data_IF_241848393647
#
_entry.id   IF_241848393647
#
_cell.length_a   1.000
_cell.length_b   1.000
_cell.length_c   1.000
_cell.angle_alpha   90.00
_cell.angle_beta   90.00
_cell.angle_gamma   90.00
#
_symmetry.space_group_name_H-M   'P 1'
#
loop_
_entity.id
_entity.type
_entity.pdbx_description
1 polymer ?
#
# COMPACT_ATOMS: atom_id res chain seq x y z
N UNK A 1 -10.97 -14.99 -9.76
CA UNK A 1 -10.16 -14.45 -10.78
C UNK A 1 -10.59 -12.60 -10.36
N UNK A 2 -9.58 -12.42 -9.13
CA UNK A 2 -9.40 -11.35 -8.13
C UNK A 2 -8.05 -10.13 -8.82
N UNK A 3 -8.66 -9.78 -9.90
CA UNK A 3 -7.83 -8.51 -10.08
C UNK A 3 -7.77 -7.28 -9.17
N UNK A 4 -7.05 -6.26 -8.61
CA UNK A 4 -6.30 -5.78 -7.79
C UNK A 4 -7.24 -4.56 -7.80
N UNK A 5 -8.32 -4.33 -6.79
CA UNK A 5 -9.28 -3.48 -6.89
C UNK A 5 -8.20 -1.91 -6.90
N UNK A 6 -6.67 -2.06 -6.50
CA UNK A 6 -6.42 -0.70 -7.08
C UNK A 6 -6.76 0.53 -8.64
N UNK A 7 -7.19 -0.73 -9.19
CA UNK A 7 -7.69 -0.21 -10.53
C UNK A 7 -8.85 0.79 -10.37
N UNK A 8 -9.93 0.38 -9.10
CA UNK A 8 -11.02 0.82 -8.88
C UNK A 8 -11.16 2.81 -8.84
N UNK A 9 -10.33 2.85 -7.60
CA UNK A 9 -9.51 4.12 -7.37
C UNK A 9 -9.53 5.29 -8.03
N UNK A 10 -7.98 4.82 -9.03
CA UNK A 10 -7.69 5.45 -10.22
C UNK A 10 -8.62 5.34 -11.27
N UNK A 11 -9.26 4.66 -11.88
CA UNK A 11 -10.70 4.69 -12.44
C UNK A 11 -11.65 5.62 -12.58
N UNK A 12 -11.71 5.91 -11.33
CA UNK A 12 -13.15 7.24 -11.13
C UNK A 12 -12.08 8.74 -10.85
N UNK A 13 -10.61 8.55 -10.95
CA UNK A 13 -9.95 10.17 -10.80
C UNK A 13 -9.39 10.31 -12.46
N UNK A 14 -10.28 9.55 -13.37
CA UNK A 14 -9.68 10.00 -14.62
C UNK A 14 -8.22 9.17 -15.06
N UNK A 15 -8.14 7.54 -14.31
CA UNK A 15 -7.28 6.96 -14.78
C UNK A 15 -5.54 7.07 -14.23
N UNK A 16 -4.62 6.44 -14.77
CA UNK A 16 -3.24 6.91 -14.24
C UNK A 16 -2.67 8.08 -15.04
N UNK A 17 -2.94 8.43 -15.85
CA UNK A 17 -1.80 9.95 -16.09
C UNK A 17 -2.54 11.20 -14.64
N UNK A 18 -3.22 10.51 -14.05
CA UNK A 18 -3.85 11.62 -13.18
C UNK A 18 -3.29 11.42 -11.30
N UNK A 19 -2.55 10.39 -11.33
CA UNK A 19 -1.69 9.89 -10.77
C UNK A 19 0.18 10.76 -10.62
N UNK A 20 0.20 11.86 -10.38
CA UNK A 20 1.34 12.72 -10.85
C UNK A 20 2.43 12.31 -9.74
N UNK A 21 3.39 12.23 -10.36
CA UNK A 21 4.64 11.96 -9.04
C UNK A 21 5.27 11.15 -9.12
N UNK A 22 4.51 9.77 -10.11
CA UNK A 22 4.87 8.32 -9.78
C UNK A 22 4.93 8.08 -11.15
N UNK A 23 6.84 7.77 -11.53
CA UNK A 23 7.19 7.33 -12.44
C UNK A 23 6.46 6.02 -13.22
N UNK A 24 6.34 6.48 -14.62
CA UNK A 24 5.22 5.29 -15.20
C UNK A 24 5.54 4.19 -15.55
N UNK A 25 7.44 4.03 -15.15
CA UNK A 25 7.87 2.47 -14.89
C UNK A 25 7.84 2.01 -14.43
N UNK A 26 7.64 2.49 -13.01
CA UNK A 26 7.80 1.53 -11.57
C UNK A 26 6.73 1.67 -10.48
N UNK A 27 5.94 2.85 -10.87
CA UNK A 27 5.14 3.13 -9.65
C UNK A 27 3.68 2.83 -9.01
N UNK A 28 3.59 1.18 -8.93
CA UNK A 28 2.05 0.86 -8.46
C UNK A 28 3.28 -0.04 -7.16
N UNK A 29 2.17 0.69 -5.84
CA UNK A 29 2.80 0.06 -4.43
C UNK A 29 2.07 -1.69 -4.78
N UNK A 30 2.46 -2.97 -4.72
CA UNK A 30 2.12 -4.19 -4.58
C UNK A 30 1.35 -3.91 -3.18
N UNK A 31 2.43 -3.93 -1.92
CA UNK A 31 1.67 -4.04 -0.35
C UNK A 31 2.47 -3.29 0.72
N UNK A 32 1.93 -2.73 1.79
CA UNK A 32 2.79 -2.16 2.73
C UNK A 32 3.22 -3.69 3.56
N UNK A 33 4.49 -3.72 4.01
CA UNK A 33 5.16 -4.97 4.60
C UNK A 33 5.04 -4.12 5.88
N UNK A 34 5.53 -2.69 6.47
CA UNK A 34 5.80 -2.81 8.15
C UNK A 34 5.53 -1.21 8.11
N UNK A 35 5.60 -0.61 9.43
CA UNK A 35 6.04 0.40 9.71
C UNK A 35 6.53 1.08 11.37
N UNK A 36 7.57 1.80 10.57
CA UNK A 36 8.58 2.30 11.52
C UNK A 36 8.57 3.73 11.30
N UNK A 37 9.01 4.54 12.13
CA UNK A 37 9.30 6.07 12.51
C UNK A 37 8.70 6.91 11.88
N UNK A 38 7.31 6.42 11.59
CA UNK A 38 6.43 7.30 10.54
C UNK A 38 6.33 7.06 8.77
N UNK A 39 6.99 5.85 8.70
CA UNK A 39 7.52 5.48 7.37
C UNK A 39 6.54 3.95 7.09
N UNK A 40 6.19 3.79 6.64
CA UNK A 40 5.57 2.01 5.32
C UNK A 40 6.71 1.88 4.80
N UNK A 41 7.56 0.62 4.90
CA UNK A 41 8.21 -0.12 4.03
C UNK A 41 6.78 -0.96 3.13
N UNK A 42 7.15 -0.41 1.63
CA UNK A 42 6.06 -0.50 0.79
C UNK A 42 7.25 -1.29 -0.23
N UNK A 43 6.40 -2.65 -0.88
CA UNK A 43 7.00 -3.46 -2.49
C UNK A 43 5.95 -3.02 -3.40
N UNK A 44 6.89 -3.07 -4.42
CA UNK A 44 6.44 -2.29 -6.03
C UNK A 44 5.77 -3.81 -6.84
N UNK A 45 4.89 -3.47 -7.21
CA UNK A 45 4.60 -4.34 -8.67
C UNK A 45 5.81 -5.11 -8.98
N UNK A 46 5.65 -6.61 -9.66
CA UNK A 46 7.16 -6.78 -10.28
C UNK A 46 8.54 -6.79 -9.53
N UNK A 47 8.44 -6.52 -8.39
CA UNK A 47 10.23 -6.49 -7.96
C UNK A 47 9.82 -7.05 -6.43
N UNK A 48 11.07 -7.73 -6.40
CA UNK A 48 11.40 -9.01 -4.85
C UNK A 48 10.96 -8.04 -3.66
N UNK A 49 10.48 -8.86 -2.58
CA UNK A 49 10.48 -7.82 -1.35
C UNK A 49 12.01 -6.99 -0.91
N UNK A 50 12.98 -7.95 -1.76
CA UNK A 50 14.55 -7.21 -0.93
C UNK A 50 14.98 -5.57 -2.25
N UNK A 51 13.36 -5.50 -2.47
CA UNK A 51 13.63 -4.24 -3.11
C UNK A 51 12.42 -3.23 -2.68
N UNK A 52 12.41 -3.42 -1.07
CA UNK A 52 11.01 -3.01 -0.87
C UNK A 52 11.89 -1.36 -0.72
N UNK A 53 11.38 -0.38 -0.19
CA UNK A 53 11.43 0.62 0.17
C UNK A 53 10.70 1.49 1.22
N UNK A 54 11.35 2.26 1.97
CA UNK A 54 10.48 3.12 3.24
C UNK A 54 9.90 4.69 3.09
N UNK A 55 9.04 4.37 2.38
CA UNK A 55 7.95 5.97 2.41
C UNK A 55 7.57 6.57 3.53
N UNK A 56 7.53 8.02 3.51
CA UNK A 56 6.79 8.45 4.28
C UNK A 56 5.35 7.91 4.23
N UNK A 57 4.62 7.96 5.49
CA UNK A 57 3.41 7.58 5.91
C UNK A 57 2.37 8.30 4.99
N UNK A 58 2.37 9.84 5.66
CA UNK A 58 1.76 10.20 4.67
C UNK A 58 0.97 10.55 3.10
N UNK A 59 2.50 10.54 2.38
CA UNK A 59 2.21 10.60 1.23
C UNK A 59 1.85 8.69 0.63
N UNK A 60 2.11 7.80 1.18
CA UNK A 60 1.61 6.15 1.08
C UNK A 60 -0.01 6.36 1.38
N UNK A 61 -0.41 7.05 2.22
CA UNK A 61 -2.02 7.22 2.87
C UNK A 61 -2.88 8.15 1.91
N UNK A 62 -2.04 9.61 1.41
CA UNK A 62 -3.27 10.07 0.00
C UNK A 62 -2.90 9.73 -1.40
N UNK A 63 -1.67 8.96 -1.70
CA UNK A 63 -1.31 8.44 -2.96
C UNK A 63 -2.37 7.15 -3.16
N UNK A 64 -2.41 5.91 -2.21
CA UNK A 64 -2.79 4.54 -1.98
C UNK A 64 -3.21 4.48 -0.80
N UNK A 65 -4.69 5.32 -1.16
CA UNK A 65 -5.99 5.29 0.31
C UNK A 65 -6.39 3.64 0.51
N UNK A 66 -6.55 2.79 -0.81
CA UNK A 66 -7.46 1.51 -0.46
C UNK A 66 -6.45 0.59 -0.25
N UNK A 67 -5.17 0.70 -0.72
CA UNK A 67 -3.97 -0.11 -0.18
C UNK A 67 -3.80 0.28 1.65
N UNK A 68 -3.78 1.40 2.08
CA UNK A 68 -3.30 1.77 3.52
C UNK A 68 -4.30 1.09 4.01
N UNK A 69 -5.97 1.10 3.28
CA UNK A 69 -7.31 0.43 4.26
C UNK A 69 -7.41 -0.97 4.24
N UNK A 70 -6.54 -1.37 3.01
CA UNK A 70 -6.50 -2.98 3.19
C UNK A 70 -5.73 -3.60 4.16
N UNK A 71 -4.12 -2.51 4.75
CA UNK A 71 -3.49 -2.88 5.68
C UNK A 71 -3.56 -2.73 6.91
N UNK A 72 -4.59 -1.65 6.87
CA UNK A 72 -5.00 -1.76 8.84
C UNK A 72 -5.82 -2.50 9.28
N UNK A 73 -6.94 -2.80 8.39
CA UNK A 73 -7.79 -4.01 8.04
C UNK A 73 -7.04 -5.13 8.50
N UNK A 74 -5.92 -5.76 8.01
CA UNK A 74 -5.48 -6.98 7.90
C UNK A 74 -4.53 -6.27 9.06
N UNK A 75 -3.88 -5.62 9.85
CA UNK A 75 -3.55 -5.28 11.07
C UNK A 75 -4.42 -5.46 12.53
N UNK A 76 -5.68 -5.16 12.22
CA UNK A 76 -6.57 -4.81 13.06
C UNK A 76 -7.29 -6.63 13.58
N UNK A 77 -7.22 -7.18 12.16
CA UNK A 77 -7.42 -8.27 12.28
C UNK A 77 -6.96 -9.62 13.19
N UNK A 78 -5.41 -9.18 13.13
CA UNK A 78 -4.60 -9.68 14.24
C UNK A 78 -4.67 -9.83 15.31
N UNK A 79 -4.95 -9.19 16.54
CA UNK A 79 -5.40 -8.67 17.30
C UNK A 79 -6.41 -8.81 18.10
N UNK A 80 -7.00 -9.45 19.24
CA UNK A 80 -6.47 -10.11 20.55
C UNK A 80 -6.31 -11.37 20.70
N UNK A 81 -5.75 -12.67 20.56
CA UNK A 81 -6.14 -13.36 21.96
C UNK A 81 -4.41 -13.48 23.13
N UNK A 82 -4.43 -12.44 23.78
CA UNK A 82 -3.49 -12.90 25.05
C UNK A 82 -5.02 -13.90 25.73
N UNK A 83 -4.08 -14.95 25.45
CA UNK A 83 -5.18 -15.85 26.35
C UNK A 83 -4.25 -16.07 27.60
N UNK A 84 -4.44 -15.60 28.81
CA UNK A 84 -3.80 -15.99 30.09
C UNK A 84 -4.12 -17.07 30.04
N UNK A 85 -3.26 -17.77 31.09
CA UNK A 85 -3.20 -18.81 31.96
C UNK A 85 -1.88 -18.83 32.71
#
# INVERSE_FOLDING_TARGET
MSGPKLFGYWRGKGGRPWAAGIPDDICHLLKILDEKDGKLEVQFVGCAKSKSEWWESDTVKETYIELWDEWVQARDTVEPKQESD
#
